data_IF_962640607086
#
_entry.id   IF_962640607086
#
_cell.length_a   1.000
_cell.length_b   1.000
_cell.length_c   1.000
_cell.angle_alpha   90.00
_cell.angle_beta   90.00
_cell.angle_gamma   90.00
#
_symmetry.space_group_name_H-M   'P 1'
#
loop_
_entity.id
_entity.type
_entity.pdbx_description
1 polymer ?
#
# COMPACT_ATOMS: atom_id res chain seq x y z
N UNK A 1 -6.71 11.01 -2.14
CA UNK A 1 -7.89 10.72 -1.92
C UNK A 1 -8.02 9.38 -1.13
N UNK A 2 -9.42 9.28 -0.08
CA UNK A 2 -9.18 8.02 0.75
C UNK A 2 -10.16 7.09 0.53
N UNK A 3 -10.12 5.85 0.01
CA UNK A 3 -10.85 5.01 -0.61
C UNK A 3 -11.34 4.48 0.67
N UNK A 4 -13.24 3.89 0.85
CA UNK A 4 -13.60 3.23 1.66
C UNK A 4 -13.10 1.66 1.43
N UNK A 5 -12.56 0.72 2.32
CA UNK A 5 -12.26 -0.79 2.52
C UNK A 5 -13.25 -1.43 1.67
N UNK A 6 -14.44 -1.18 1.75
CA UNK A 6 -15.50 -1.82 0.64
C UNK A 6 -14.97 -1.72 -0.36
N UNK A 7 -14.40 -1.16 -1.57
CA UNK A 7 -13.74 -0.85 -2.36
C UNK A 7 -12.70 -1.45 -3.12
N UNK A 8 -12.55 -2.21 -1.99
CA UNK A 8 -11.16 -3.25 -2.42
C UNK A 8 -11.32 -4.47 -3.20
N UNK A 9 -11.11 -4.60 -4.00
CA UNK A 9 -11.32 -6.19 -5.09
C UNK A 9 -11.23 -7.01 -4.02
N UNK A 10 -11.52 -8.37 -4.06
CA UNK A 10 -11.25 -9.34 -3.54
C UNK A 10 -11.13 -9.49 -1.71
N UNK A 11 -11.29 -8.78 -1.37
CA UNK A 11 -11.51 -8.05 0.09
C UNK A 11 -12.81 -9.25 0.51
N UNK A 12 -12.52 -10.33 1.44
CA UNK A 12 -12.82 -10.98 2.73
C UNK A 12 -13.33 -10.23 3.66
N UNK A 13 -14.75 -9.83 3.49
CA UNK A 13 -16.05 -9.08 4.48
C UNK A 13 -16.25 -10.22 5.23
N UNK A 14 -16.12 -11.31 5.59
CA UNK A 14 -17.02 -12.64 6.25
C UNK A 14 -16.41 -12.79 7.96
N UNK A 15 -14.76 -12.86 7.07
CA UNK A 15 -14.09 -12.63 8.59
C UNK A 15 -13.15 -11.64 8.63
N UNK A 16 -13.45 -10.36 9.83
CA UNK A 16 -12.70 -9.40 9.67
C UNK A 16 -10.66 -9.70 10.61
N UNK A 17 -10.91 -10.89 10.99
CA UNK A 17 -9.32 -11.22 11.67
C UNK A 17 -8.93 -11.56 10.06
N UNK A 18 -9.24 -11.87 8.99
CA UNK A 18 -8.65 -12.67 7.80
C UNK A 18 -8.48 -11.43 6.25
N UNK A 19 -8.83 -10.23 6.91
CA UNK A 19 -9.42 -9.29 5.97
C UNK A 19 -7.73 -9.16 5.17
N UNK A 20 -7.22 -9.44 4.44
CA UNK A 20 -6.15 -9.79 3.35
C UNK A 20 -6.46 -8.20 1.78
N UNK A 21 -5.72 -8.03 1.81
CA UNK A 21 -5.93 -7.09 0.63
C UNK A 21 -4.44 -6.90 0.13
N UNK A 22 -4.29 -6.08 -1.05
CA UNK A 22 -3.51 -5.94 -2.14
C UNK A 22 -3.61 -4.54 -2.41
N UNK A 23 -2.70 -3.89 -2.59
CA UNK A 23 -2.71 -2.38 -3.32
C UNK A 23 -1.63 -2.62 -4.33
N UNK A 24 -2.09 -2.30 -5.76
CA UNK A 24 -1.17 -2.04 -6.66
C UNK A 24 -0.85 -0.45 -6.45
N UNK A 25 0.57 -0.78 -6.47
CA UNK A 25 1.59 0.92 -6.74
C UNK A 25 2.22 0.78 -8.32
N UNK A 26 1.65 2.08 -8.87
CA UNK A 26 2.69 2.35 -10.33
C UNK A 26 3.10 3.82 -10.24
N UNK A 27 4.66 3.63 -9.46
CA UNK A 27 5.12 5.12 -9.59
C UNK A 27 5.48 5.78 -11.19
N UNK A 28 5.32 6.65 -11.57
CA UNK A 28 5.51 7.32 -12.71
C UNK A 28 6.41 8.71 -12.62
N UNK A 29 7.12 8.59 -11.55
CA UNK A 29 8.63 9.22 -11.02
C UNK A 29 9.35 8.59 -11.67
N UNK A 30 10.40 9.46 -12.13
CA UNK A 30 11.90 8.28 -12.85
C UNK A 30 12.63 8.53 -10.66
N UNK A 31 12.46 9.27 -9.81
CA UNK A 31 12.70 8.97 -8.50
C UNK A 31 12.44 8.06 -7.77
N UNK A 32 13.53 7.55 -6.60
CA UNK A 32 12.83 6.53 -5.59
C UNK A 32 11.43 7.09 -5.24
N UNK A 33 10.49 6.10 -4.65
CA UNK A 33 9.21 6.64 -4.21
C UNK A 33 9.49 5.50 -3.03
N UNK A 34 8.79 6.98 -2.04
CA UNK A 34 8.54 6.27 -0.42
C UNK A 34 6.92 6.68 -0.16
N UNK A 35 6.07 5.16 0.17
CA UNK A 35 4.74 5.34 0.30
C UNK A 35 4.58 5.46 1.55
N UNK A 36 3.90 6.40 2.87
CA UNK A 36 3.36 6.12 4.07
C UNK A 36 2.19 5.63 3.82
N UNK A 37 1.75 4.47 4.74
CA UNK A 37 0.14 4.01 4.72
C UNK A 37 -0.14 4.40 6.37
N UNK A 38 -1.05 4.82 6.06
CA UNK A 38 -1.67 5.08 7.88
C UNK A 38 -3.15 4.13 7.47
N UNK A 39 -3.00 3.41 8.72
CA UNK A 39 -4.43 2.04 8.34
C UNK A 39 -5.05 2.85 9.79
N UNK A 40 -6.25 3.02 9.68
CA UNK A 40 -7.10 2.95 10.73
C UNK A 40 -8.16 2.08 11.23
N UNK A 41 -8.76 1.68 11.91
CA UNK A 41 -9.64 0.83 12.28
C UNK A 41 -10.89 1.66 12.53
N UNK A 42 -12.20 0.77 12.55
CA UNK A 42 -12.98 1.75 13.23
C UNK A 42 -13.14 2.24 14.67
N UNK A 43 -12.73 2.02 15.94
CA UNK A 43 -12.48 2.30 16.78
C UNK A 43 -10.96 3.74 16.75
N UNK A 44 -10.72 4.07 15.22
CA UNK A 44 -9.56 5.63 15.70
C UNK A 44 -8.63 4.74 15.95
N UNK A 45 -8.02 3.65 15.89
CA UNK A 45 -6.83 3.11 16.34
C UNK A 45 -5.96 3.49 14.70
N UNK A 46 -4.62 3.88 14.86
CA UNK A 46 -3.77 4.08 13.64
C UNK A 46 -2.86 3.89 14.12
N UNK A 47 -2.12 2.60 12.76
CA UNK A 47 -1.07 2.06 12.75
C UNK A 47 -0.02 3.08 11.39
N UNK A 48 1.05 3.27 11.68
CA UNK A 48 1.60 3.88 10.47
C UNK A 48 2.72 2.66 9.74
N UNK A 49 2.70 2.52 8.48
CA UNK A 49 3.85 1.94 8.13
C UNK A 49 4.75 2.53 6.79
N UNK A 50 5.83 2.49 6.56
CA UNK A 50 6.82 3.08 5.35
C UNK A 50 7.23 1.74 4.57
N UNK A 51 6.77 1.90 2.91
CA UNK A 51 6.82 1.10 1.82
C UNK A 51 7.98 1.90 0.90
N UNK A 52 9.53 1.45 0.84
CA UNK A 52 10.34 2.45 -0.35
C UNK A 52 10.57 1.35 -1.38
N UNK A 53 9.82 1.97 -2.43
CA UNK A 53 10.19 1.25 -3.68
C UNK A 53 11.63 1.90 -4.16
N UNK A 54 12.49 1.00 -4.08
CA UNK A 54 13.57 1.46 -5.20
C UNK A 54 13.67 1.00 -6.44
N UNK A 55 14.08 2.03 -7.29
CA UNK A 55 14.17 2.21 -8.83
C UNK A 55 15.52 0.81 -8.65
N UNK A 56 15.16 0.05 -9.69
CA UNK A 56 16.03 -1.15 -9.75
C UNK A 56 17.30 0.00 -10.96
N UNK A 57 18.94 0.04 -10.21
CA UNK A 57 19.39 0.77 -10.78
C UNK A 57 19.48 0.43 -11.93
N UNK A 58 19.63 0.80 -12.87
CA UNK A 58 20.29 0.46 -14.16
C UNK A 58 21.73 1.04 -14.17
N UNK A 59 22.38 0.42 -13.59
CA UNK A 59 23.89 0.63 -13.27
C UNK A 59 24.27 -0.49 -14.69
N UNK A 60 23.94 0.30 -15.70
CA UNK A 60 24.68 -0.65 -16.88
C UNK A 60 26.34 -0.96 -16.77
N UNK A 61 26.64 -1.75 -17.16
CA UNK A 61 28.19 -2.27 -17.53
C UNK A 61 28.48 -3.30 -16.22
N UNK A 62 29.00 -4.62 -17.29
CA UNK A 62 29.77 -4.65 -18.74
C UNK A 62 29.63 -6.43 -19.11
#
# INVERSE_FOLDING_TARGET
>A
EVRPLAEVPGLDTENPVRQIFTLFYRSTSARRSELKFFVRDNFGREREMTVTFDLESTTAKE
#
